data_IF_807648211297
#
_entry.id   IF_807648211297
#
_cell.length_a   1.000
_cell.length_b   1.000
_cell.length_c   1.000
_cell.angle_alpha   90.00
_cell.angle_beta   90.00
_cell.angle_gamma   90.00
#
_symmetry.space_group_name_H-M   'P 1'
#
loop_
_entity.id
_entity.type
_entity.pdbx_description
1 polymer ?
#
# COMPACT_ATOMS: atom_id res chain seq x y z
N UNK A 1 -16.79 -7.22 -12.53
CA UNK A 1 -16.36 -6.06 -13.04
C UNK A 1 -15.25 -6.06 -13.03
N UNK A 2 -14.25 -5.51 -13.30
CA UNK A 2 -13.28 -4.75 -12.99
C UNK A 2 -13.36 -2.96 -12.60
N UNK A 3 -12.35 -2.82 -11.78
CA UNK A 3 -12.45 -0.79 -11.65
C UNK A 3 -10.48 -1.32 -11.53
N UNK A 4 -10.71 0.09 -12.08
CA UNK A 4 -9.06 0.61 -12.26
C UNK A 4 -9.08 2.39 -11.65
N UNK A 5 -8.21 2.22 -11.05
CA UNK A 5 -7.89 3.37 -10.48
C UNK A 5 -6.50 3.58 -10.22
N UNK A 6 -6.02 4.66 -9.52
CA UNK A 6 -4.20 5.52 -9.64
C UNK A 6 -3.65 5.01 -8.40
N UNK A 7 -2.59 5.73 -7.97
CA UNK A 7 -1.63 5.08 -7.39
C UNK A 7 -2.13 4.38 -5.86
N UNK A 8 -3.08 5.18 -5.37
CA UNK A 8 -3.56 4.95 -3.96
C UNK A 8 -4.64 3.35 -3.76
N UNK A 9 -5.15 3.82 -4.87
CA UNK A 9 -5.72 2.64 -5.18
C UNK A 9 -5.50 1.07 -5.48
N UNK A 10 -4.23 1.14 -6.04
CA UNK A 10 -3.03 0.10 -5.80
C UNK A 10 -2.39 -0.33 -4.69
N UNK A 11 -1.95 0.52 -3.73
CA UNK A 11 -1.51 0.15 -2.50
C UNK A 11 -2.96 -0.33 -1.66
N UNK A 12 -4.09 0.16 -1.66
CA UNK A 12 -4.97 -0.09 -0.49
C UNK A 12 -5.26 -1.63 -1.24
N UNK A 13 -5.52 -1.85 -2.57
CA UNK A 13 -5.76 -3.33 -2.89
C UNK A 13 -4.77 -4.36 -2.83
N UNK A 14 -4.11 -3.96 -2.57
CA UNK A 14 -2.95 -4.92 -2.08
C UNK A 14 -2.66 -4.86 -0.49
N UNK A 15 -2.68 -4.09 0.41
CA UNK A 15 -3.18 -4.39 1.68
C UNK A 15 -4.16 -5.30 2.27
N UNK A 16 -5.69 -4.64 1.43
CA UNK A 16 -6.70 -4.92 1.22
C UNK A 16 -6.79 -7.01 0.64
N UNK A 17 -6.58 -7.00 0.00
CA UNK A 17 -6.08 -8.64 -0.62
C UNK A 17 -5.33 -9.57 0.56
N UNK A 18 -4.08 -9.02 1.10
CA UNK A 18 -3.35 -9.46 2.24
C UNK A 18 -4.31 -9.49 3.56
N UNK A 19 -4.85 -8.63 3.77
CA UNK A 19 -5.85 -8.71 4.97
C UNK A 19 -6.51 -9.73 4.81
N UNK A 20 -7.39 -9.92 3.42
CA UNK A 20 -8.24 -11.22 3.41
C UNK A 20 -7.69 -12.46 3.28
N UNK A 21 -6.76 -12.31 2.89
CA UNK A 21 -6.03 -13.87 3.17
C UNK A 21 -5.35 -14.13 4.55
N UNK A 22 -5.00 -12.98 4.79
CA UNK A 22 -4.74 -13.57 6.87
C UNK A 22 -5.66 -13.65 7.60
N UNK A 23 -6.77 -12.95 6.98
CA UNK A 23 -8.10 -13.02 8.05
C UNK A 23 -9.40 -14.07 7.10
N UNK A 24 -9.29 -15.11 6.61
CA UNK A 24 -10.78 -15.93 6.24
C UNK A 24 -11.60 -15.80 6.83
N UNK A 25 -12.85 -15.22 6.03
CA UNK A 25 -14.31 -15.35 6.80
C UNK A 25 -14.51 -14.09 7.18
N UNK A 26 -13.22 -12.75 7.22
CA UNK A 26 -13.42 -11.61 7.50
C UNK A 26 -14.14 -10.10 6.37
N UNK A 27 -15.09 -9.68 6.85
CA UNK A 27 -15.03 -9.02 6.05
C UNK A 27 -14.11 -7.91 5.75
N UNK A 28 -13.57 -6.81 4.59
CA UNK A 28 -13.07 -6.58 4.25
C UNK A 28 -13.22 -5.09 3.41
N UNK A 29 -13.19 -4.18 3.41
CA UNK A 29 -13.69 -2.81 3.18
C UNK A 29 -12.89 -1.91 2.99
N UNK A 30 -12.90 -1.49 1.65
CA UNK A 30 -11.38 -0.36 1.57
C UNK A 30 -12.04 0.93 0.35
N UNK A 31 -11.37 1.80 0.47
CA UNK A 31 -11.53 2.94 -0.35
C UNK A 31 -10.82 2.98 -1.72
N UNK A 32 -11.30 3.20 -2.83
CA UNK A 32 -10.46 3.48 -3.86
C UNK A 32 -10.74 4.77 -4.39
N UNK A 33 -9.95 5.63 -3.96
CA UNK A 33 -10.26 7.50 -3.43
C UNK A 33 -10.06 8.04 -5.05
N UNK A 34 -9.70 7.26 -6.33
CA UNK A 34 -9.56 8.57 -7.53
C UNK A 34 -9.56 7.01 -8.68
N UNK A 35 -9.88 7.66 -10.04
CA UNK A 35 -10.36 6.76 -11.24
C UNK A 35 -9.09 6.80 -11.72
N UNK A 36 -8.82 5.74 -13.37
CA UNK A 36 -7.48 5.69 -14.09
C UNK A 36 -7.02 7.22 -14.29
N UNK A 37 -7.83 8.03 -14.74
CA UNK A 37 -7.74 9.54 -15.58
C UNK A 37 -6.16 10.04 -15.44
N UNK A 38 -5.74 10.01 -14.57
CA UNK A 38 -4.62 11.09 -14.20
C UNK A 38 -3.63 10.24 -14.47
N UNK A 39 -3.90 8.76 -14.67
CA UNK A 39 -2.21 8.27 -14.77
C UNK A 39 -1.92 7.46 -15.71
N UNK A 40 -3.18 7.86 -17.38
CA UNK A 40 -2.78 7.10 -18.36
C UNK A 40 -1.23 7.10 -19.35
N UNK A 41 -0.67 7.73 -18.63
CA UNK A 41 0.56 8.51 -19.11
C UNK A 41 1.78 7.78 -17.86
N UNK A 42 1.50 6.77 -17.11
CA UNK A 42 2.12 6.85 -16.18
C UNK A 42 2.06 5.25 -15.64
N UNK A 43 1.27 5.08 -14.63
CA UNK A 43 0.66 3.36 -14.30
C UNK A 43 0.69 2.44 -15.52
N UNK A 44 -0.69 3.45 -16.33
CA UNK A 44 -1.23 2.31 -17.43
C UNK A 44 -0.22 2.58 -18.31
N UNK A 45 0.87 2.89 -18.84
CA UNK A 45 2.33 3.36 -19.78
C UNK A 45 3.21 2.11 -19.39
N UNK A 46 3.12 1.38 -20.31
CA UNK A 46 4.16 0.39 -20.01
C UNK A 46 5.79 0.98 -20.19
N UNK A 47 5.81 2.34 -21.04
CA UNK A 47 7.30 2.93 -21.34
C UNK A 47 7.46 3.45 -20.29
N UNK A 48 6.76 4.34 -19.58
CA UNK A 48 6.78 4.41 -18.46
C UNK A 48 6.75 3.67 -17.19
N UNK A 49 6.57 2.68 -16.91
CA UNK A 49 6.60 1.59 -16.12
C UNK A 49 8.37 1.16 -16.83
N UNK A 50 8.61 0.48 -17.68
CA UNK A 50 10.05 0.65 -17.89
C UNK A 50 10.77 1.37 -17.80
N UNK A 51 10.66 2.54 -17.53
CA UNK A 51 11.42 3.41 -17.64
C UNK A 51 12.39 3.97 -16.11
N UNK A 52 10.91 3.42 -15.60
CA UNK A 52 11.17 3.63 -14.06
C UNK A 52 11.47 2.62 -13.21
N UNK A 53 11.98 1.44 -14.10
CA UNK A 53 12.00 0.03 -13.80
C UNK A 53 11.22 -0.36 -12.50
N UNK A 54 9.86 -0.16 -12.49
CA UNK A 54 8.04 -0.97 -11.99
C UNK A 54 7.88 -1.75 -12.57
N UNK A 55 8.39 -3.17 -11.59
CA UNK A 55 7.63 -4.15 -12.48
C UNK A 55 6.60 -4.74 -11.49
N UNK A 56 5.69 -5.13 -12.31
CA UNK A 56 4.48 -5.48 -11.42
C UNK A 56 4.89 -6.98 -10.34
N UNK A 57 5.47 -7.83 -11.49
CA UNK A 57 5.61 -9.10 -10.80
C UNK A 57 6.46 -9.20 -9.60
N UNK A 58 7.43 -7.89 -9.53
CA UNK A 58 7.75 -7.92 -8.52
C UNK A 58 7.67 -7.24 -7.08
N UNK A 59 6.08 -7.13 -7.08
CA UNK A 59 5.62 -6.43 -6.47
C UNK A 59 5.41 -7.22 -4.77
N UNK A 60 5.66 -6.79 -3.82
CA UNK A 60 5.56 -7.69 -2.28
C UNK A 60 3.56 -7.63 -2.15
N UNK A 61 4.01 -9.07 -2.08
CA UNK A 61 2.53 -9.32 -1.67
C UNK A 61 2.23 -9.76 0.08
N UNK A 62 3.23 -9.20 0.58
CA UNK A 62 3.00 -9.16 2.00
C UNK A 62 3.92 -8.01 2.75
N UNK A 63 3.36 -7.76 3.54
CA UNK A 63 4.62 -6.82 4.52
C UNK A 63 5.36 -7.41 5.32
N UNK A 64 6.51 -6.39 5.68
CA UNK A 64 7.55 -6.89 6.53
C UNK A 64 6.90 -6.48 7.78
N UNK A 65 7.07 -7.05 8.85
CA UNK A 65 6.68 -6.39 10.36
C UNK A 65 8.09 -5.42 10.90
N UNK A 66 7.76 -4.27 11.06
CA UNK A 66 8.40 -2.99 11.86
C UNK A 66 8.01 -3.15 13.33
N UNK A 67 8.83 -2.53 14.18
CA UNK A 67 8.09 -1.76 15.59
C UNK A 67 7.80 -0.33 15.29
N UNK A 68 8.34 0.06 14.20
CA UNK A 68 7.76 1.79 13.92
C UNK A 68 7.65 1.72 12.77
N UNK A 69 6.71 3.07 12.55
CA UNK A 69 6.60 3.29 10.70
C UNK A 69 7.96 4.01 10.23
N UNK A 70 8.73 4.49 11.25
CA UNK A 70 10.29 5.24 10.64
C UNK A 70 10.91 4.44 10.77
N UNK A 71 10.98 2.98 11.00
CA UNK A 71 12.34 1.94 10.77
C UNK A 71 12.48 2.00 9.28
N UNK A 72 13.69 2.40 8.58
CA UNK A 72 14.28 2.50 6.96
C UNK A 72 13.82 1.12 6.51
N UNK A 73 12.97 0.71 5.49
CA UNK A 73 13.28 -0.60 4.87
C UNK A 73 12.94 0.14 3.27
N UNK A 74 13.88 -0.82 2.53
CA UNK A 74 13.73 -0.60 1.09
C UNK A 74 12.94 -1.83 0.51
N UNK A 75 12.40 -1.88 -0.82
CA UNK A 75 11.57 -2.96 -1.24
C UNK A 75 10.67 -3.30 -0.16
N UNK A 76 9.25 -3.00 -0.80
CA UNK A 76 7.75 -3.46 -0.91
C UNK A 76 7.25 -2.46 0.46
N UNK A 77 6.21 -2.87 1.70
CA UNK A 77 5.42 -2.76 2.34
C UNK A 77 5.47 -3.01 3.84
N UNK A 78 5.30 -2.53 5.01
CA UNK A 78 5.89 -2.50 6.39
C UNK A 78 4.27 -2.76 6.83
N UNK A 79 3.91 -3.35 8.13
CA UNK A 79 3.52 -3.03 8.80
C UNK A 79 3.87 -3.36 10.23
N UNK A 80 3.01 -2.09 11.17
CA UNK A 80 3.84 -1.47 12.51
C UNK A 80 2.43 -1.94 13.32
N UNK A 81 2.55 -3.17 14.25
CA UNK A 81 1.33 -3.25 15.37
C UNK A 81 1.51 -2.37 16.44
N UNK A 82 3.05 -2.25 17.04
CA UNK A 82 3.36 -1.08 18.38
C UNK A 82 2.65 -0.03 18.81
N UNK A 83 2.35 0.61 17.36
CA UNK A 83 1.47 1.77 17.57
C UNK A 83 0.15 1.48 17.49
N UNK A 84 -0.49 1.85 18.71
CA UNK A 84 -2.03 1.57 18.70
C UNK A 84 -2.79 3.11 19.19
N UNK A 85 -2.13 4.47 18.79
CA UNK A 85 -2.80 5.63 18.70
C UNK A 85 -1.78 6.42 18.15
N UNK A 86 -1.80 6.35 17.38
CA UNK A 86 -0.62 7.14 16.34
C UNK A 86 -0.68 8.77 16.82
N UNK A 87 -1.48 9.49 17.19
CA UNK A 87 -1.66 11.02 18.04
C UNK A 87 -0.87 10.70 18.77
N UNK A 88 -1.18 9.97 20.12
CA UNK A 88 -0.20 9.82 21.20
C UNK A 88 1.09 9.32 20.95
N UNK A 89 1.66 8.70 20.16
CA UNK A 89 2.78 8.54 19.63
C UNK A 89 3.47 9.56 19.04
N UNK A 90 2.85 10.35 18.37
CA UNK A 90 3.86 11.73 17.83
C UNK A 90 3.51 12.46 18.87
N UNK A 91 2.67 12.66 19.87
CA UNK A 91 2.78 13.68 20.98
C UNK A 91 3.68 13.37 21.81
N UNK A 92 4.44 12.33 22.08
CA UNK A 92 5.25 11.97 22.59
C UNK A 92 6.58 12.33 22.61
N UNK A 93 6.94 12.21 21.01
CA UNK A 93 8.02 12.74 20.29
C UNK A 93 8.41 13.80 19.73
N UNK A 94 7.20 14.51 20.38
CA UNK A 94 7.56 16.06 20.26
C UNK A 94 8.64 16.36 21.51
N UNK A 95 9.45 17.55 21.47
CA UNK A 95 10.66 18.03 22.58
C UNK A 95 10.22 18.72 23.05
#
# INVERSE_FOLDING_TARGET
NFVSGGWSTGAVARVAAWAARTHPGAAVATVFPDGPHRYLGSVYDDDFMTAHRLDPDLAAVRPVDVRHPRVPHSGGWTRCTTVTDPLADSMERQP
#
